data_IF_854264144437
#
_entry.id   IF_854264144437
#
_cell.length_a   1.000
_cell.length_b   1.000
_cell.length_c   1.000
_cell.angle_alpha   90.00
_cell.angle_beta   90.00
_cell.angle_gamma   90.00
#
_symmetry.space_group_name_H-M   'P 1'
#
loop_
_entity.id
_entity.type
_entity.pdbx_description
1 polymer ?
#
# COMPACT_ATOMS: atom_id res chain seq x y z
N UNK A 1 7.70 16.24 -7.93
CA UNK A 1 7.27 17.70 -6.63
C UNK A 1 7.00 16.28 -5.05
N UNK A 2 7.66 17.08 -4.15
CA UNK A 2 7.02 16.37 -3.23
C UNK A 2 5.39 15.91 -3.10
N UNK A 3 4.76 15.24 -2.27
CA UNK A 3 3.12 14.89 -2.10
C UNK A 3 2.84 16.17 -1.01
N UNK A 4 2.09 16.91 -1.06
CA UNK A 4 1.28 18.00 -0.91
C UNK A 4 0.31 17.10 0.52
N UNK A 5 0.80 18.38 1.94
CA UNK A 5 -0.19 17.95 2.73
C UNK A 5 -0.39 19.09 3.61
N UNK A 6 -1.52 19.32 4.08
CA UNK A 6 -1.61 20.06 5.18
C UNK A 6 -2.55 19.30 6.39
N UNK A 7 -2.59 20.13 7.44
CA UNK A 7 -2.80 19.81 8.83
C UNK A 7 -3.78 20.80 9.37
N UNK A 8 -4.92 20.08 9.86
CA UNK A 8 -5.90 20.99 10.35
C UNK A 8 -6.54 20.31 12.05
N UNK A 9 -6.78 21.07 13.00
CA UNK A 9 -6.54 20.64 14.78
C UNK A 9 -5.27 20.27 14.90
N UNK A 10 -4.45 20.68 14.30
CA UNK A 10 -2.95 20.22 14.74
C UNK A 10 -2.01 21.31 15.34
N UNK A 11 -1.56 21.49 16.41
CA UNK A 11 -1.18 22.88 17.16
C UNK A 11 0.49 22.87 16.05
N UNK A 12 0.98 23.55 16.16
CA UNK A 12 2.07 23.79 14.71
C UNK A 12 3.25 22.92 15.64
N UNK A 13 3.44 23.23 17.30
CA UNK A 13 4.39 22.32 17.99
C UNK A 13 4.59 20.94 18.06
N UNK A 14 3.04 20.12 17.52
CA UNK A 14 3.11 18.87 16.97
C UNK A 14 3.18 18.43 15.91
N UNK A 15 3.81 19.24 14.98
CA UNK A 15 4.63 19.15 13.72
C UNK A 15 5.88 18.98 13.73
N UNK A 16 5.94 19.56 14.69
CA UNK A 16 8.38 19.95 14.59
C UNK A 16 8.92 19.27 15.71
N UNK A 17 9.89 18.56 14.97
CA UNK A 17 11.07 17.79 15.95
C UNK A 17 11.48 18.76 16.90
N UNK A 18 11.60 18.41 18.31
CA UNK A 18 12.57 19.25 19.29
C UNK A 18 14.13 19.01 18.78
N UNK A 19 15.35 19.60 19.51
CA UNK A 19 16.28 19.52 18.66
C UNK A 19 17.24 18.28 19.41
N UNK A 20 16.53 17.01 20.16
CA UNK A 20 16.90 16.05 20.55
C UNK A 20 16.24 15.13 19.75
N UNK A 21 15.07 14.88 19.09
CA UNK A 21 14.61 14.25 18.23
C UNK A 21 15.29 14.57 17.14
N UNK A 22 15.60 15.49 16.47
CA UNK A 22 16.85 16.03 15.01
C UNK A 22 17.61 15.42 15.16
N UNK A 23 18.53 15.42 16.43
CA UNK A 23 20.03 15.10 16.62
C UNK A 23 19.80 13.80 16.98
N UNK A 24 18.71 12.65 17.03
CA UNK A 24 18.80 11.36 17.18
C UNK A 24 18.53 10.95 15.86
N UNK A 25 17.63 11.30 15.09
CA UNK A 25 17.12 10.99 13.71
C UNK A 25 18.48 11.44 13.00
N UNK A 26 19.24 12.27 12.84
CA UNK A 26 20.30 12.79 12.26
C UNK A 26 21.42 11.72 12.34
N UNK A 27 21.46 10.81 13.44
CA UNK A 27 22.35 9.59 13.18
C UNK A 27 22.12 8.39 12.64
N UNK A 28 21.06 8.52 12.19
CA UNK A 28 20.28 6.89 11.13
C UNK A 28 21.08 6.62 10.02
N UNK A 29 21.76 5.90 9.42
CA UNK A 29 22.21 5.75 8.26
C UNK A 29 20.72 5.47 7.27
N UNK A 30 21.43 5.71 6.32
CA UNK A 30 20.39 5.59 5.60
C UNK A 30 19.55 4.31 4.97
N UNK A 31 18.53 3.99 5.00
CA UNK A 31 18.09 2.96 4.79
C UNK A 31 18.61 1.91 3.34
N UNK A 32 18.54 0.71 4.01
CA UNK A 32 18.90 -0.23 2.75
C UNK A 32 17.79 -0.01 1.30
N UNK A 33 16.15 0.17 2.08
CA UNK A 33 15.41 0.42 1.06
C UNK A 33 15.83 1.88 -0.14
N UNK A 34 16.59 2.41 0.92
CA UNK A 34 17.02 3.86 -0.24
C UNK A 34 17.59 3.63 -0.94
N UNK A 35 18.91 3.23 -0.54
CA UNK A 35 20.51 2.96 -1.45
C UNK A 35 20.39 2.16 -2.54
N UNK A 36 19.63 0.58 -2.23
CA UNK A 36 19.54 -0.14 -2.75
C UNK A 36 19.11 0.08 -4.08
N UNK A 37 19.65 -0.53 -5.61
CA UNK A 37 18.82 -0.63 -7.14
C UNK A 37 19.07 -1.66 -7.68
N UNK A 38 18.01 -1.50 -8.03
CA UNK A 38 17.67 -3.03 -9.41
C UNK A 38 18.07 -2.44 -10.56
N UNK A 39 18.66 -3.52 -11.58
CA UNK A 39 19.11 -3.38 -13.00
C UNK A 39 17.58 -3.51 -13.57
N UNK A 40 16.66 -2.84 -14.19
CA UNK A 40 15.68 -2.87 -14.52
C UNK A 40 15.72 -3.33 -15.85
N UNK A 41 16.77 -2.90 -16.65
CA UNK A 41 16.96 -3.69 -17.88
C UNK A 41 17.60 -5.14 -18.19
N UNK A 42 18.34 -5.35 -17.36
CA UNK A 42 18.56 -6.65 -16.66
C UNK A 42 17.15 -7.52 -15.91
N UNK A 43 16.11 -7.11 -15.21
CA UNK A 43 15.22 -7.31 -15.40
C UNK A 43 14.36 -8.35 -16.36
N UNK A 44 14.21 -6.86 -17.04
CA UNK A 44 13.05 -6.80 -18.60
C UNK A 44 14.11 -7.72 -19.47
N UNK A 45 15.15 -8.20 -19.74
CA UNK A 45 15.94 -9.45 -20.60
C UNK A 45 15.56 -10.81 -19.78
N UNK A 46 15.49 -10.90 -18.34
CA UNK A 46 15.44 -12.12 -17.63
C UNK A 46 13.85 -12.46 -17.80
N UNK A 47 12.80 -11.40 -18.03
CA UNK A 47 11.49 -11.81 -17.85
C UNK A 47 11.01 -11.92 -19.61
N UNK A 48 11.75 -11.67 -20.46
CA UNK A 48 10.90 -11.22 -21.79
C UNK A 48 10.64 -12.61 -22.25
N UNK A 49 11.08 -14.09 -21.63
CA UNK A 49 10.42 -15.37 -22.20
C UNK A 49 9.05 -15.62 -21.45
N UNK A 50 8.88 -14.45 -20.56
CA UNK A 50 7.78 -15.11 -19.50
C UNK A 50 6.10 -13.80 -19.83
N UNK A 51 6.89 -13.16 -20.91
CA UNK A 51 5.94 -11.61 -20.96
C UNK A 51 4.39 -12.16 -21.87
N UNK A 52 4.34 -13.21 -22.78
CA UNK A 52 3.75 -13.79 -23.10
C UNK A 52 2.17 -13.92 -22.56
N UNK A 53 2.19 -14.14 -20.96
CA UNK A 53 1.25 -14.99 -20.40
C UNK A 53 0.54 -13.88 -20.39
N UNK A 54 -0.98 -13.95 -20.21
CA UNK A 54 -1.82 -12.83 -19.96
C UNK A 54 -2.75 -12.64 -18.45
N UNK A 55 -2.19 -13.67 -17.65
CA UNK A 55 -2.19 -13.83 -16.69
C UNK A 55 -1.31 -14.16 -15.26
N UNK A 56 -1.10 -13.18 -14.13
CA UNK A 56 0.13 -13.39 -13.38
C UNK A 56 -0.74 -13.47 -11.96
N UNK A 57 -0.54 -15.05 -11.58
CA UNK A 57 -1.18 -15.09 -10.54
C UNK A 57 0.05 -15.03 -8.97
N UNK A 58 -0.17 -14.02 -8.68
CA UNK A 58 1.18 -13.73 -7.48
C UNK A 58 0.93 -14.59 -6.27
N UNK A 59 1.64 -15.33 -5.64
CA UNK A 59 1.70 -16.23 -4.99
C UNK A 59 2.61 -15.44 -3.77
N UNK A 60 2.27 -14.75 -2.78
CA UNK A 60 3.14 -13.99 -2.28
C UNK A 60 2.36 -13.35 -1.02
N UNK A 61 3.00 -13.07 0.37
CA UNK A 61 2.33 -12.23 1.23
C UNK A 61 3.03 -11.29 1.83
N UNK A 62 1.99 -9.82 2.44
CA UNK A 62 2.71 -9.40 3.24
C UNK A 62 3.28 -8.14 2.25
N UNK A 63 4.53 -7.45 2.59
CA UNK A 63 5.23 -6.43 1.94
C UNK A 63 5.71 -6.95 0.56
N UNK A 64 5.56 -8.43 -0.01
CA UNK A 64 5.97 -8.93 -1.18
C UNK A 64 4.37 -9.12 -2.55
N UNK A 65 3.65 -8.83 -1.52
CA UNK A 65 2.07 -8.37 -2.40
C UNK A 65 1.68 -6.96 -2.60
N UNK A 66 1.26 -6.59 -1.25
CA UNK A 66 0.95 -5.20 -1.71
C UNK A 66 1.22 -3.74 -2.19
N UNK A 67 2.84 -3.84 -2.39
CA UNK A 67 3.20 -2.82 -3.08
C UNK A 67 2.94 -2.75 -4.58
N UNK A 68 2.82 -4.29 -5.46
CA UNK A 68 2.30 -4.62 -6.29
C UNK A 68 0.87 -4.38 -6.25
N UNK A 69 0.20 -4.50 -5.42
CA UNK A 69 -1.72 -3.86 -5.59
C UNK A 69 -1.50 -2.81 -5.75
N UNK A 70 -0.70 -2.11 -5.07
CA UNK A 70 -0.61 -0.48 -4.92
C UNK A 70 -0.43 0.15 -6.48
N UNK A 71 0.51 -0.66 -6.94
CA UNK A 71 0.99 -0.43 -8.07
C UNK A 71 0.25 -0.49 -9.16
N UNK A 72 -0.26 -1.82 -9.20
CA UNK A 72 -1.16 -2.33 -10.26
C UNK A 72 -2.84 -1.53 -10.62
N UNK A 73 -3.12 -2.05 -9.13
CA UNK A 73 -4.63 -0.58 -8.51
C UNK A 73 -4.43 0.84 -9.16
N UNK A 74 -3.14 1.73 -9.12
CA UNK A 74 -3.19 3.07 -9.70
C UNK A 74 -2.78 3.55 -11.26
N UNK A 75 -1.84 2.65 -11.47
CA UNK A 75 -1.14 2.65 -12.70
C UNK A 75 -1.63 1.30 -13.95
N UNK A 76 -2.57 0.34 -13.35
CA UNK A 76 -2.70 -1.01 -14.17
C UNK A 76 -4.09 -0.42 -16.07
N UNK A 77 -4.12 -0.73 -16.67
CA UNK A 77 -4.49 -0.44 -17.94
C UNK A 77 -5.67 -1.45 -18.18
N UNK A 78 -6.91 -0.92 -18.78
CA UNK A 78 -8.25 -1.18 -18.86
C UNK A 78 -8.32 -3.33 -19.87
N UNK A 79 -7.29 -3.02 -21.21
CA UNK A 79 -6.76 -3.97 -21.54
C UNK A 79 -5.64 -4.43 -21.12
N UNK A 80 -4.95 -4.71 -20.09
CA UNK A 80 -4.04 -5.07 -19.45
C UNK A 80 -3.85 -6.63 -19.57
N UNK A 81 -3.05 -6.99 -18.80
CA UNK A 81 -2.96 -8.46 -18.28
C UNK A 81 -3.39 -8.43 -17.07
N UNK A 82 -3.86 -9.68 -16.26
CA UNK A 82 -4.80 -9.81 -15.31
C UNK A 82 -3.69 -9.77 -13.98
N UNK A 83 -3.59 -9.10 -12.81
CA UNK A 83 -2.78 -9.58 -11.75
C UNK A 83 -4.25 -10.38 -10.75
N UNK A 84 -3.88 -11.87 -10.41
CA UNK A 84 -4.51 -11.72 -9.57
C UNK A 84 -3.68 -13.01 -8.41
N UNK A 85 -4.15 -12.42 -6.71
CA UNK A 85 -3.74 -12.32 -5.91
C UNK A 85 -3.66 -13.57 -5.43
N UNK A 86 -2.68 -14.56 -4.70
CA UNK A 86 -2.78 -15.82 -3.80
C UNK A 86 -2.15 -15.56 -2.94
N UNK A 87 -2.61 -15.17 -1.41
CA UNK A 87 -1.75 -15.04 -0.37
C UNK A 87 -2.62 -15.84 0.89
N UNK A 88 -2.94 -17.14 0.68
CA UNK A 88 -3.70 -17.78 1.20
C UNK A 88 -3.56 -19.21 1.42
N UNK A 89 -3.70 -20.17 1.59
CA UNK A 89 -3.49 -21.37 1.49
C UNK A 89 -5.17 -22.22 1.35
N UNK A 90 -6.34 -21.34 1.01
CA UNK A 90 -7.75 -21.57 0.97
C UNK A 90 -8.44 -22.54 -0.32
N UNK A 91 -8.46 -23.82 0.00
CA UNK A 91 -8.90 -24.76 -1.35
C UNK A 91 -9.59 -24.87 -2.04
N UNK A 92 -10.66 -23.94 -1.79
CA UNK A 92 -11.91 -23.24 -2.62
C UNK A 92 -11.41 -22.43 -2.98
N UNK A 93 -10.80 -21.08 -2.92
CA UNK A 93 -10.03 -20.05 -3.97
C UNK A 93 -9.05 -20.82 -4.66
N UNK A 94 -7.56 -21.61 -4.27
CA UNK A 94 -7.13 -22.36 -5.51
C UNK A 94 -8.49 -23.34 -6.44
N UNK A 95 -9.16 -24.30 -6.08
CA UNK A 95 -10.14 -24.63 -6.84
C UNK A 95 -10.64 -23.75 -8.20
N UNK A 96 -11.62 -23.06 -7.24
CA UNK A 96 -11.69 -21.74 -8.27
C UNK A 96 -11.05 -20.93 -9.29
N UNK A 97 -9.70 -20.46 -8.59
CA UNK A 97 -8.62 -20.37 -9.56
C UNK A 97 -7.87 -20.73 -10.49
N UNK A 98 -8.12 -22.32 -10.35
CA UNK A 98 -7.73 -23.61 -11.31
C UNK A 98 -8.72 -23.57 -12.45
N UNK A 99 -10.27 -23.33 -12.23
CA UNK A 99 -11.64 -23.39 -12.69
C UNK A 99 -11.20 -22.31 -13.90
N UNK A 100 -11.05 -20.67 -13.25
CA UNK A 100 -10.92 -19.65 -14.00
C UNK A 100 -9.64 -19.33 -15.01
N UNK A 101 -8.43 -20.04 -14.34
CA UNK A 101 -7.03 -19.09 -14.98
C UNK A 101 -6.66 -20.93 -15.74
N UNK A 102 -6.60 -21.19 -16.88
CA UNK A 102 -5.67 -22.03 -17.54
C UNK A 102 -4.23 -21.71 -17.71
N UNK A 103 -3.47 -23.15 -17.35
CA UNK A 103 -2.01 -23.25 -16.92
C UNK A 103 -1.14 -22.36 -18.34
N UNK A 104 -1.86 -22.57 -19.40
CA UNK A 104 -1.12 -22.11 -21.09
C UNK A 104 -1.06 -20.31 -21.14
N UNK A 105 -1.76 -19.93 -20.33
CA UNK A 105 -2.34 -18.43 -19.82
C UNK A 105 -1.95 -17.97 -18.23
N UNK A 106 -1.12 -18.30 -17.67
CA UNK A 106 -1.28 -18.31 -16.47
C UNK A 106 0.34 -18.55 -15.54
N UNK A 107 1.12 -17.81 -15.27
CA UNK A 107 2.35 -17.43 -14.51
C UNK A 107 1.96 -17.71 -13.57
N UNK A 108 2.29 -18.60 -12.76
CA UNK A 108 2.63 -18.49 -11.07
C UNK A 108 3.58 -17.46 -10.79
N UNK A 109 4.06 -16.65 -9.89
CA UNK A 109 4.47 -15.72 -9.71
C UNK A 109 4.87 -15.79 -8.59
N UNK A 110 6.20 -16.55 -7.49
CA UNK A 110 6.38 -16.42 -6.41
C UNK A 110 7.35 -15.50 -6.08
N UNK A 111 7.02 -14.92 -4.81
CA UNK A 111 7.50 -13.65 -4.20
C UNK A 111 7.73 -14.08 -2.84
N UNK A 112 8.61 -14.42 -2.37
CA UNK A 112 9.53 -14.57 -1.12
C UNK A 112 10.72 -14.41 -0.42
N UNK A 113 11.16 -13.18 0.22
CA UNK A 113 12.18 -13.02 0.77
C UNK A 113 13.27 -14.38 1.38
N UNK A 114 12.42 -14.78 2.10
CA UNK A 114 13.07 -16.08 2.77
C UNK A 114 13.13 -17.05 2.06
N UNK A 115 12.28 -17.75 1.17
CA UNK A 115 11.74 -18.55 0.59
C UNK A 115 11.48 -19.55 1.57
N UNK A 116 11.42 -19.67 2.85
CA UNK A 116 10.70 -20.65 3.82
C UNK A 116 9.27 -20.63 4.03
N UNK A 117 8.66 -19.52 3.49
CA UNK A 117 7.14 -19.43 4.43
C UNK A 117 5.94 -20.84 3.86
N UNK A 118 6.05 -21.89 4.53
CA UNK A 118 5.29 -22.84 4.73
C UNK A 118 4.03 -22.98 3.41
N UNK A 119 2.84 -22.12 3.60
CA UNK A 119 1.90 -21.84 3.17
C UNK A 119 2.34 -21.23 1.47
N UNK A 120 3.44 -20.99 1.30
CA UNK A 120 3.63 -20.82 0.02
C UNK A 120 4.13 -22.15 -0.53
N UNK A 121 4.62 -22.70 0.09
CA UNK A 121 5.10 -24.25 -0.73
C UNK A 121 3.98 -25.28 -1.04
N UNK A 122 3.10 -24.94 0.10
CA UNK A 122 1.47 -25.90 0.30
C UNK A 122 0.91 -25.23 -1.22
N UNK A 123 0.88 -24.10 -1.20
CA UNK A 123 -0.02 -23.48 -2.24
C UNK A 123 1.07 -23.56 -4.29
N UNK A 124 2.05 -23.39 -4.06
CA UNK A 124 3.10 -23.85 -4.90
C UNK A 124 2.82 -25.63 -5.73
N UNK A 125 2.67 -26.19 -4.79
CA UNK A 125 3.03 -27.92 -5.03
C UNK A 125 1.18 -28.05 -5.72
N UNK A 126 -0.04 -27.38 -5.44
CA UNK A 126 -0.96 -27.19 -5.67
C UNK A 126 -1.23 -26.78 -7.22
N UNK A 127 -0.23 -25.91 -7.65
CA UNK A 127 -0.22 -25.21 -8.74
C UNK A 127 0.55 -25.61 -9.78
N UNK A 128 1.68 -26.60 -9.34
CA UNK A 128 2.73 -27.04 -10.11
C UNK A 128 3.19 -27.22 -11.12
N UNK A 129 1.76 -27.55 -11.89
CA UNK A 129 1.49 -28.19 -12.85
C UNK A 129 1.47 -26.16 -13.98
N UNK A 130 1.26 -25.77 -13.13
CA UNK A 130 1.67 -23.80 -14.08
C UNK A 130 2.54 -23.56 -14.84
N UNK A 131 3.37 -23.04 -15.34
CA UNK A 131 4.49 -22.37 -15.48
C UNK A 131 4.49 -21.40 -14.20
N UNK A 132 5.95 -21.05 -14.01
CA UNK A 132 6.45 -20.10 -13.23
C UNK A 132 7.58 -19.47 -12.69
N UNK A 133 7.29 -18.56 -12.02
CA UNK A 133 9.41 -17.60 -11.87
C UNK A 133 9.00 -17.43 -10.48
N UNK A 134 10.00 -17.16 -9.85
CA UNK A 134 10.45 -16.69 -8.13
C UNK A 134 11.08 -15.47 -8.34
N UNK A 135 11.21 -14.76 -7.51
CA UNK A 135 11.43 -13.76 -6.76
C UNK A 135 12.19 -13.93 -5.55
N UNK A 136 13.22 -14.41 -4.58
CA UNK A 136 13.64 -14.79 -3.41
C UNK A 136 15.30 -14.70 -3.09
N UNK A 137 15.51 -14.76 -2.11
CA UNK A 137 17.04 -15.04 -1.62
C UNK A 137 17.97 -16.04 -2.02
N UNK A 138 19.18 -16.15 -2.33
CA UNK A 138 19.75 -16.85 -2.65
C UNK A 138 20.30 -17.92 -1.02
N UNK A 139 20.07 -19.27 -1.44
CA UNK A 139 20.52 -20.24 -0.46
C UNK A 139 19.20 -20.46 0.12
N UNK A 140 18.11 -20.22 -0.23
CA UNK A 140 17.08 -20.39 0.23
C UNK A 140 15.96 -22.04 -0.23
N UNK A 141 15.36 -22.71 0.22
CA UNK A 141 14.21 -23.94 0.03
C UNK A 141 13.54 -23.54 -1.45
N UNK A 142 13.50 -22.54 -1.71
CA UNK A 142 13.04 -21.82 -2.88
C UNK A 142 13.90 -22.01 -4.10
N UNK A 143 14.70 -21.38 -3.55
CA UNK A 143 16.32 -21.02 -4.50
C UNK A 143 17.01 -22.83 -4.74
N UNK A 144 16.74 -23.32 -3.77
CA UNK A 144 16.99 -24.72 -4.17
C UNK A 144 16.02 -25.54 -4.69
N UNK A 145 15.24 -25.24 -5.06
CA UNK A 145 13.61 -25.91 -5.78
C UNK A 145 13.99 -25.26 -6.98
N UNK A 146 14.08 -24.25 -7.42
CA UNK A 146 14.71 -23.64 -9.14
C UNK A 146 15.83 -24.32 -9.29
N UNK A 147 16.97 -24.45 -8.37
CA UNK A 147 17.87 -25.20 -9.08
C UNK A 147 17.77 -26.10 -9.33
N UNK A 148 16.87 -27.39 -8.61
CA UNK A 148 16.67 -28.48 -9.30
C UNK A 148 15.54 -28.78 -10.35
N UNK A 149 15.19 -27.56 -10.71
CA UNK A 149 14.09 -27.73 -11.13
C UNK A 149 13.94 -26.72 -12.39
N UNK A 150 14.89 -26.64 -12.92
CA UNK A 150 16.18 -25.55 -13.47
C UNK A 150 14.81 -24.37 -14.08
N UNK A 151 14.14 -23.68 -12.92
CA UNK A 151 13.01 -22.81 -12.96
C UNK A 151 13.79 -21.28 -12.88
N UNK A 152 13.47 -20.36 -13.74
CA UNK A 152 14.02 -18.81 -13.75
C UNK A 152 13.65 -17.93 -12.36
N UNK A 153 14.55 -17.67 -12.25
CA UNK A 153 14.44 -17.19 -10.59
C UNK A 153 15.31 -15.31 -10.37
N UNK A 154 14.62 -14.59 -10.28
CA UNK A 154 15.22 -13.60 -9.87
C UNK A 154 15.82 -13.22 -8.31
N UNK A 155 16.93 -12.80 -7.89
CA UNK A 155 17.24 -12.23 -6.90
C UNK A 155 16.32 -11.24 -6.04
N UNK A 156 15.73 -11.75 -4.94
CA UNK A 156 15.31 -10.76 -3.83
C UNK A 156 16.90 -9.82 -3.11
N UNK A 157 16.84 -8.75 -2.84
CA UNK A 157 17.59 -7.93 -2.50
C UNK A 157 17.43 -8.01 -0.79
N UNK A 158 18.30 -8.14 0.02
CA UNK A 158 18.52 -7.89 1.61
C UNK A 158 17.31 -6.74 2.33
N UNK A 159 16.44 -6.14 1.25
CA UNK A 159 15.40 -5.20 1.96
C UNK A 159 14.12 -5.74 3.18
N UNK A 160 13.63 -5.26 3.51
CA UNK A 160 12.46 -5.86 4.37
C UNK A 160 11.04 -6.20 3.65
N UNK A 161 10.54 -6.96 3.59
CA UNK A 161 9.49 -6.80 2.40
C UNK A 161 8.50 -5.86 2.98
N UNK A 162 8.16 -5.11 3.57
CA UNK A 162 7.27 -4.06 3.84
C UNK A 162 8.21 -2.53 3.04
N UNK A 163 9.08 -2.70 2.81
CA UNK A 163 10.02 -1.80 2.28
C UNK A 163 10.81 -1.85 0.69
N UNK A 164 10.14 -3.05 0.47
CA UNK A 164 11.06 -3.39 -1.08
C UNK A 164 10.18 -2.98 -2.11
N UNK A 165 9.30 -2.03 -1.76
CA UNK A 165 8.12 -1.40 -2.91
C UNK A 165 8.85 -0.91 -4.34
N UNK A 166 10.50 -0.71 -4.19
CA UNK A 166 11.28 -0.28 -5.07
C UNK A 166 12.42 -1.48 -5.55
N UNK A 167 12.10 -2.39 -5.03
CA UNK A 167 13.27 -4.04 -5.78
C UNK A 167 12.09 -4.20 -6.63
N UNK A 168 13.60 -5.65 -6.99
CA UNK A 168 12.36 -6.95 -7.73
C UNK A 168 11.39 -7.66 -7.33
N UNK A 169 11.08 -7.58 -5.81
CA UNK A 169 9.86 -7.78 -5.40
C UNK A 169 8.48 -6.90 -6.05
N UNK A 170 8.45 -5.72 -6.48
CA UNK A 170 7.56 -5.24 -6.75
C UNK A 170 7.89 -4.85 -8.42
N UNK A 171 8.74 -4.52 -8.92
CA UNK A 171 9.55 -3.98 -10.42
C UNK A 171 9.39 -5.76 -11.43
N UNK A 172 9.38 -6.84 -10.93
CA UNK A 172 9.29 -7.89 -11.65
C UNK A 172 7.38 -8.15 -11.89
N UNK A 173 6.68 -8.08 -11.15
CA UNK A 173 5.11 -7.91 -11.12
C UNK A 173 4.67 -6.72 -12.03
N UNK A 174 5.57 -5.28 -11.85
CA UNK A 174 4.97 -4.27 -12.92
C UNK A 174 5.54 -4.04 -13.86
N UNK A 175 6.73 -4.95 -14.48
CA UNK A 175 7.24 -5.24 -15.92
C UNK A 175 6.49 -6.28 -16.39
N UNK A 176 5.85 -7.45 -15.75
CA UNK A 176 5.01 -8.47 -16.28
C UNK A 176 3.38 -7.96 -16.30
N UNK A 177 3.32 -6.21 -16.01
CA UNK A 177 1.64 -5.89 -16.00
C UNK A 177 2.24 -4.95 -16.81
N UNK A 178 2.84 -4.04 -17.61
CA UNK A 178 3.57 -3.22 -18.58
C UNK A 178 3.10 -2.19 -17.72
N UNK A 179 3.28 -1.64 -16.44
CA UNK A 179 3.60 -0.46 -15.60
C UNK A 179 4.72 0.03 -16.01
N UNK A 180 4.41 1.51 -15.72
CA UNK A 180 6.03 2.49 -16.06
C UNK A 180 7.02 2.44 -14.56
N UNK A 181 7.84 1.01 -15.00
CA UNK A 181 8.82 0.81 -13.72
C UNK A 181 9.71 2.08 -13.78
N UNK A 182 10.30 2.74 -15.05
CA UNK A 182 11.03 3.67 -14.83
C UNK A 182 10.55 4.79 -14.32
N UNK A 183 9.10 5.18 -14.46
CA UNK A 183 8.60 6.70 -13.73
C UNK A 183 8.51 6.36 -12.48
N UNK A 184 8.01 4.77 -11.74
CA UNK A 184 7.90 4.82 -10.37
C UNK A 184 8.79 4.82 -9.28
N UNK A 185 10.19 4.29 -9.97
CA UNK A 185 11.71 4.37 -9.67
C UNK A 185 12.37 5.70 -9.77
N UNK A 186 12.00 6.35 -10.61
CA UNK A 186 12.54 7.82 -10.69
C UNK A 186 11.61 8.77 -9.59
N UNK A 187 10.19 8.80 -9.33
CA UNK A 187 9.32 9.23 -8.28
C UNK A 187 9.80 8.98 -7.23
N UNK A 188 10.15 7.63 -6.86
CA UNK A 188 10.75 6.89 -5.49
C UNK A 188 11.49 7.68 -5.12
N UNK A 189 13.16 7.80 -5.96
CA UNK A 189 13.94 8.31 -5.63
C UNK A 189 14.63 9.65 -5.59
N UNK A 190 13.67 10.42 -6.35
CA UNK A 190 13.58 12.07 -6.05
C UNK A 190 12.65 11.97 -4.31
N UNK A 191 11.76 10.98 -4.47
CA UNK A 191 10.90 11.04 -2.87
C UNK A 191 11.98 10.60 -1.96
N UNK A 192 12.62 9.60 -1.94
CA UNK A 192 13.42 9.08 -1.38
C UNK A 192 14.80 10.84 -1.00
N UNK A 193 15.16 11.19 -1.64
CA UNK A 193 15.93 12.08 -1.80
C UNK A 193 15.45 13.98 -0.56
N UNK A 194 14.41 13.41 -1.31
CA UNK A 194 13.06 14.57 -0.27
C UNK A 194 13.06 14.53 1.23
N UNK A 195 12.37 12.89 1.23
CA UNK A 195 11.87 13.04 2.49
C UNK A 195 12.98 12.36 3.50
N UNK A 196 14.18 11.70 3.48
CA UNK A 196 15.11 11.47 3.95
C UNK A 196 16.11 12.70 4.68
N UNK A 197 15.27 13.79 4.64
CA UNK A 197 16.39 15.31 4.81
C UNK A 197 15.34 15.16 6.18
N UNK A 198 16.48 15.93 7.20
CA UNK A 198 15.99 16.68 7.99
C UNK A 198 15.37 18.81 8.33
N UNK A 199 14.85 18.77 7.49
CA UNK A 199 14.00 20.18 7.96
C UNK A 199 12.37 20.11 7.92
N UNK A 200 12.20 21.47 8.61
CA UNK A 200 10.18 21.65 9.04
C UNK A 200 10.06 21.30 7.83
N UNK A 201 9.98 21.76 6.69
CA UNK A 201 8.84 21.77 5.47
C UNK A 201 8.82 19.98 5.21
N UNK A 202 9.37 19.06 5.77
CA UNK A 202 9.68 18.16 5.31
C UNK A 202 8.39 17.29 5.67
N UNK A 203 6.77 17.17 4.66
CA UNK A 203 5.71 16.74 5.25
C UNK A 203 5.76 15.16 5.88
N UNK A 204 6.88 14.12 5.69
CA UNK A 204 7.05 13.17 5.96
C UNK A 204 7.52 13.12 7.34
N UNK A 205 8.17 13.70 8.00
CA UNK A 205 8.60 14.07 9.01
C UNK A 205 7.67 15.04 9.80
N UNK A 206 7.00 15.73 9.61
CA UNK A 206 5.69 16.69 10.32
C UNK A 206 5.36 15.42 10.43
N UNK A 207 4.08 15.05 9.60
CA UNK A 207 3.41 13.30 9.70
C UNK A 207 3.69 12.51 10.95
N UNK A 208 4.48 12.36 10.51
CA UNK A 208 5.49 11.45 11.60
C UNK A 208 5.27 11.52 13.43
N UNK A 209 5.99 12.69 13.75
CA UNK A 209 5.86 13.88 14.67
C UNK A 209 4.25 14.15 14.97
N UNK A 210 3.59 14.36 13.92
CA UNK A 210 2.17 14.45 14.56
C UNK A 210 1.40 13.19 15.12
N UNK A 211 1.77 12.38 14.53
CA UNK A 211 1.46 11.12 14.67
C UNK A 211 1.63 10.70 16.33
N UNK A 212 3.10 10.92 16.38
CA UNK A 212 3.61 10.55 17.83
C UNK A 212 3.02 11.33 19.33
N UNK A 213 3.21 12.27 18.43
CA UNK A 213 2.50 13.22 19.64
C UNK A 213 0.93 13.04 19.80
N UNK A 214 0.19 13.20 18.92
CA UNK A 214 -1.32 12.59 19.30
C UNK A 214 -1.12 11.52 19.77
N UNK A 215 -0.76 10.34 19.56
CA UNK A 215 -0.79 9.09 20.50
C UNK A 215 0.03 9.70 21.74
N UNK A 216 1.26 10.22 21.94
CA UNK A 216 0.88 10.48 23.44
C UNK A 216 -0.40 11.51 24.01
N UNK A 217 -1.28 12.12 23.14
CA UNK A 217 -2.53 12.67 23.37
C UNK A 217 -3.36 11.40 23.31
N UNK A 218 -3.49 10.25 24.18
CA UNK A 218 -4.17 9.28 23.99
C UNK A 218 -5.33 8.99 22.71
N UNK A 219 -4.93 9.69 21.17
CA UNK A 219 -5.59 9.27 20.01
C UNK A 219 -4.43 7.43 19.57
N UNK A 220 -5.58 6.65 19.20
CA UNK A 220 -5.03 5.53 19.24
C UNK A 220 -5.20 5.05 18.28
N UNK A 221 -6.01 5.30 16.89
CA UNK A 221 -6.56 5.26 15.97
C UNK A 221 -6.60 6.57 14.44
N UNK A 222 -5.98 5.64 13.38
CA UNK A 222 -5.60 6.66 12.49
C UNK A 222 -6.69 6.00 11.29
N UNK A 223 -7.97 6.84 11.73
CA UNK A 223 -8.63 6.53 9.68
C UNK A 223 -8.00 7.17 8.58
N UNK A 224 -7.55 5.82 7.45
CA UNK A 224 -7.29 6.58 6.30
C UNK A 224 -8.25 6.40 5.24
N UNK A 225 -9.59 7.36 5.12
CA UNK A 225 -10.36 7.18 3.55
C UNK A 225 -9.28 7.86 2.58
N UNK A 226 -9.44 6.86 1.39
CA UNK A 226 -8.82 6.65 0.20
C UNK A 226 -10.08 7.50 -0.73
N UNK A 227 -9.72 8.37 -1.05
CA UNK A 227 -10.77 9.25 -2.20
C UNK A 227 -9.70 8.90 -3.67
N UNK A 228 -9.84 7.84 -4.17
CA UNK A 228 -9.56 7.66 -5.41
C UNK A 228 -9.59 6.08 -5.51
N UNK A 229 -10.49 5.26 -6.42
CA UNK A 229 -10.42 4.26 -6.79
C UNK A 229 -8.91 3.69 -7.08
N UNK A 230 -7.84 4.43 -8.05
CA UNK A 230 -7.22 4.12 -7.74
C UNK A 230 -5.59 3.98 -6.68
N UNK A 231 -6.50 4.84 -5.63
CA UNK A 231 -5.51 4.92 -4.20
C UNK A 231 -5.55 3.77 -3.62
N UNK A 232 -7.16 3.04 -4.28
CA UNK A 232 -7.41 1.85 -2.92
C UNK A 232 -6.46 0.70 -2.49
N UNK A 233 -5.60 0.77 -4.00
CA UNK A 233 -4.50 -0.37 -3.28
C UNK A 233 -3.05 -0.24 -2.24
N UNK A 234 -3.16 1.06 -1.65
CA UNK A 234 -2.66 1.80 -1.09
C UNK A 234 -2.88 1.62 0.38
N UNK A 235 -3.85 0.76 0.52
CA UNK A 235 -4.25 1.04 1.95
C UNK A 235 -3.89 -0.19 2.82
N UNK A 236 -3.46 -1.22 2.10
CA UNK A 236 -2.97 -2.36 2.99
C UNK A 236 -1.54 -2.51 3.22
N UNK A 237 -0.56 -1.75 2.04
CA UNK A 237 0.35 -1.34 2.36
C UNK A 237 0.93 -0.01 3.41
N UNK A 238 0.53 0.69 3.40
CA UNK A 238 0.02 1.54 4.22
C UNK A 238 -0.12 1.03 6.08
N UNK A 239 -1.36 0.34 5.92
CA UNK A 239 -1.28 -0.48 7.26
C UNK A 239 -0.21 -1.38 7.73
N UNK A 240 0.37 -2.17 6.88
CA UNK A 240 0.93 -3.18 7.00
C UNK A 240 2.32 -1.74 7.38
N UNK A 241 2.75 -0.92 6.84
CA UNK A 241 4.00 -0.08 6.73
C UNK A 241 3.96 0.58 8.78
N UNK A 242 2.64 0.55 9.29
CA UNK A 242 2.14 0.99 10.29
C UNK A 242 2.40 0.50 11.51
N UNK A 243 1.65 -0.66 11.18
CA UNK A 243 1.28 -2.25 12.27
C UNK A 243 2.93 -2.76 12.30
N UNK A 244 3.52 -3.24 11.26
CA UNK A 244 4.80 -3.46 11.75
C UNK A 244 5.95 -3.19 11.91
N UNK A 245 6.01 -1.98 11.55
CA UNK A 245 6.96 -1.23 11.24
C UNK A 245 7.09 -0.59 13.16
N UNK A 246 5.96 0.02 13.87
CA UNK A 246 6.05 0.60 15.15
C UNK A 246 4.74 0.51 15.76
N UNK A 247 4.40 -0.94 15.72
CA UNK A 247 2.95 -1.40 16.14
C UNK A 247 3.74 -1.87 17.22
N UNK A 248 4.74 -1.37 18.34
CA UNK A 248 5.78 -2.48 19.17
C UNK A 248 5.22 -1.61 20.66
N UNK A 249 6.02 -2.88 21.58
CA UNK A 249 6.07 -2.24 22.67
C UNK A 249 5.08 -1.55 23.15
N UNK A 250 3.52 -2.13 23.13
CA UNK A 250 2.70 -1.35 23.15
C UNK A 250 2.24 -0.12 22.81
N UNK A 251 3.06 0.63 21.86
CA UNK A 251 2.95 1.84 21.07
C UNK A 251 2.47 1.67 19.75
N UNK A 252 2.42 2.63 19.06
CA UNK A 252 2.10 2.26 17.47
C UNK A 252 0.31 2.62 17.54
N UNK A 253 -0.44 2.89 16.46
CA UNK A 253 -1.93 3.28 15.75
C UNK A 253 -2.48 2.03 15.26
N UNK A 254 -3.79 2.00 15.75
CA UNK A 254 -4.75 0.79 14.85
C UNK A 254 -5.28 1.86 13.53
N UNK A 255 -4.38 1.52 12.32
CA UNK A 255 -4.85 2.42 11.04
C UNK A 255 -6.04 1.43 10.89
N UNK A 256 -6.92 2.16 10.07
CA UNK A 256 -8.49 1.77 9.66
C UNK A 256 -8.30 2.10 8.07
N UNK A 257 -7.77 1.74 7.11
CA UNK A 257 -8.31 1.79 5.59
C UNK A 257 -9.31 1.67 5.02
N UNK A 258 -9.69 2.44 4.07
CA UNK A 258 -10.79 2.48 3.35
C UNK A 258 -11.27 2.93 2.07
N UNK A 259 -11.56 2.74 0.85
CA UNK A 259 -12.31 3.30 -0.06
C UNK A 259 -13.48 4.55 0.71
N UNK A 260 -13.48 6.39 0.04
CA UNK A 260 -14.22 6.75 0.25
C UNK A 260 -14.83 7.18 -0.94
N UNK A 261 -16.23 7.29 -0.90
CA UNK A 261 -16.63 8.10 0.03
C UNK A 261 -17.87 6.93 0.76
N UNK A 262 -17.53 5.31 0.25
CA UNK A 262 -18.41 4.34 1.12
C UNK A 262 -18.06 4.26 2.77
N UNK A 263 -17.16 4.35 2.93
CA UNK A 263 -17.10 4.67 4.54
C UNK A 263 -18.01 5.79 5.19
N UNK A 264 -18.57 6.52 4.33
CA UNK A 264 -19.53 7.71 4.78
C UNK A 264 -20.87 6.58 5.16
N UNK A 265 -21.32 5.44 4.43
CA UNK A 265 -22.40 5.11 5.02
C UNK A 265 -22.11 3.35 5.89
N UNK A 266 -20.78 3.74 6.78
CA UNK A 266 -20.57 2.90 8.17
C UNK A 266 -19.82 3.55 8.69
N UNK A 267 -17.82 3.75 8.24
CA UNK A 267 -17.16 4.15 9.16
C UNK A 267 -17.43 5.74 9.43
N UNK A 268 -17.80 6.76 8.80
CA UNK A 268 -17.88 7.55 9.63
C UNK A 268 -18.76 7.79 10.50
N UNK A 269 -19.57 6.74 11.18
CA UNK A 269 -20.68 7.34 12.43
C UNK A 269 -19.37 6.80 13.20
N UNK A 270 -18.52 5.91 13.28
CA UNK A 270 -17.59 5.49 14.22
C UNK A 270 -16.51 6.60 14.30
N UNK A 271 -16.26 7.37 13.32
CA UNK A 271 -15.20 8.40 13.14
C UNK A 271 -16.22 9.75 13.77
N UNK A 272 -16.50 10.18 13.47
CA UNK A 272 -17.64 11.04 13.81
C UNK A 272 -18.40 11.20 15.10
N UNK A 273 -19.08 10.00 15.47
CA UNK A 273 -19.99 10.00 16.67
C UNK A 273 -19.41 8.95 17.83
N UNK A 274 -18.10 7.97 17.36
CA UNK A 274 -17.98 7.14 18.74
C UNK A 274 -16.88 8.11 19.50
N UNK A 275 -16.13 7.39 20.21
CA UNK A 275 -14.62 7.83 20.92
C UNK A 275 -13.64 8.44 20.31
N UNK A 276 -13.50 9.91 20.78
CA UNK A 276 -12.88 10.70 20.41
C UNK A 276 -11.36 10.62 20.60
N UNK A 277 -10.79 9.34 20.00
CA UNK A 277 -9.48 8.67 19.84
C UNK A 277 -8.81 8.29 18.43
N UNK A 278 -9.76 9.22 17.55
CA UNK A 278 -9.27 8.79 16.16
C UNK A 278 -8.65 10.33 15.19
N UNK A 279 -8.23 9.82 14.35
CA UNK A 279 -7.04 11.13 13.82
C UNK A 279 -7.71 10.65 12.48
N UNK A 280 -7.87 11.66 11.45
CA UNK A 280 -8.35 11.43 10.08
C UNK A 280 -7.11 11.93 9.55
N UNK A 281 -6.87 10.93 8.11
CA UNK A 281 -5.84 11.22 6.84
C UNK A 281 -6.46 10.70 6.17
N UNK A 282 -7.08 11.82 5.33
CA UNK A 282 -7.38 11.71 4.23
C UNK A 282 -6.75 11.56 2.92
N UNK A 283 -6.39 10.50 1.94
CA UNK A 283 -5.65 10.48 0.38
C UNK A 283 -6.39 11.01 -0.52
N UNK A 284 -6.40 12.19 -1.67
CA UNK A 284 -6.94 11.80 -2.23
C UNK A 284 -6.19 12.86 -3.12
N UNK A 285 -6.87 12.84 -4.76
CA UNK A 285 -6.25 13.42 -6.17
C UNK A 285 -7.22 14.82 -6.23
N UNK A 286 -6.28 15.49 -6.71
CA UNK A 286 -6.72 16.71 -7.47
C UNK A 286 -7.63 16.71 -8.45
N UNK A 287 -6.48 16.60 -9.47
CA UNK A 287 -7.09 16.57 -10.80
C UNK A 287 -7.75 14.80 -11.43
N UNK A 288 -8.83 14.42 -11.49
CA UNK A 288 -9.32 13.59 -12.41
C UNK A 288 -9.64 13.99 -14.11
N UNK A 289 -8.92 13.29 -14.70
CA UNK A 289 -8.76 13.82 -16.12
C UNK A 289 -10.11 13.10 -16.96
N UNK A 290 -10.72 12.54 -16.34
CA UNK A 290 -11.89 11.78 -17.00
C UNK A 290 -13.34 12.70 -15.86
N UNK A 291 -14.01 13.37 -16.73
CA UNK A 291 -15.41 13.08 -15.71
C UNK A 291 -16.59 13.05 -16.98
N UNK A 292 -17.35 12.24 -16.18
CA UNK A 292 -18.96 11.96 -16.72
C UNK A 292 -20.20 12.81 -15.83
N UNK A 293 -20.68 13.82 -17.34
CA UNK A 293 -21.78 14.90 -17.13
C UNK A 293 -22.97 13.71 -16.99
N UNK A 294 -23.74 14.19 -15.80
CA UNK A 294 -25.10 13.26 -15.58
C UNK A 294 -26.12 13.54 -16.86
N UNK A 295 -27.02 12.62 -17.19
CA UNK A 295 -27.83 12.83 -18.39
C UNK A 295 -28.95 12.13 -17.65
N UNK A 296 -30.03 12.85 -16.98
CA UNK A 296 -31.23 12.61 -16.38
C UNK A 296 -32.48 12.28 -17.76
N UNK A 297 -32.75 11.10 -17.87
CA UNK A 297 -34.17 11.16 -18.39
C UNK A 297 -35.24 11.45 -18.23
N UNK A 298 -35.87 12.96 -19.35
CA UNK A 298 -37.04 13.71 -19.00
C UNK A 298 -38.23 13.09 -18.50
N UNK A 299 -38.23 11.79 -18.37
CA UNK A 299 -39.31 11.20 -17.82
C UNK A 299 -39.19 11.11 -16.34
N UNK A 300 -38.00 11.12 -15.92
CA UNK A 300 -37.36 11.32 -14.29
C UNK A 300 -37.28 12.30 -13.96
N UNK A 301 -37.49 13.91 -14.67
CA UNK A 301 -36.86 14.83 -14.18
C UNK A 301 -37.62 15.76 -13.06
N UNK A 302 -38.94 15.29 -13.38
CA UNK A 302 -39.96 15.73 -11.88
C UNK A 302 -40.13 15.01 -10.88
N UNK A 303 -39.27 13.91 -10.97
CA UNK A 303 -39.23 13.17 -9.24
C UNK A 303 -38.65 14.12 -8.15
N UNK A 304 -39.23 13.95 -7.22
CA UNK A 304 -39.01 15.15 -6.05
C UNK A 304 -37.55 14.29 -5.37
N UNK A 305 -36.79 15.41 -5.04
CA UNK A 305 -34.99 14.70 -4.50
C UNK A 305 -35.17 15.78 -3.25
N UNK A 306 -34.96 15.55 -2.17
CA UNK A 306 -34.69 16.62 -1.20
C UNK A 306 -35.90 17.99 -1.66
N UNK A 307 -35.03 18.93 -1.47
CA UNK A 307 -35.37 20.31 -2.18
C UNK A 307 -35.57 20.59 -3.07
N UNK A 308 -34.92 19.63 -4.08
CA UNK A 308 -34.78 20.04 -5.80
C UNK A 308 -35.94 18.87 -6.47
N UNK A 309 -35.87 18.56 -7.56
CA UNK A 309 -36.33 17.39 -8.51
C UNK A 309 -35.01 16.53 -8.81
N UNK A 310 -34.96 15.00 -9.33
CA UNK A 310 -33.68 14.57 -10.14
C UNK A 310 -33.78 15.25 -11.03
N UNK A 311 -33.77 16.52 -11.74
CA UNK A 311 -33.65 17.07 -12.71
C UNK A 311 -32.67 17.94 -12.32
N UNK A 312 -32.35 18.57 -11.32
CA UNK A 312 -31.10 19.29 -10.84
C UNK A 312 -30.02 18.35 -11.42
N UNK A 313 -29.96 17.14 -11.32
CA UNK A 313 -28.79 16.30 -11.43
C UNK A 313 -28.45 16.39 -12.64
N UNK A 314 -28.61 16.73 -13.84
CA UNK A 314 -28.75 17.09 -15.58
C UNK A 314 -27.77 17.69 -15.39
N UNK A 315 -26.62 17.50 -16.27
CA UNK A 315 -25.74 18.07 -16.70
C UNK A 315 -24.76 18.07 -15.42
N UNK A 316 -24.69 18.03 -14.16
CA UNK A 316 -23.96 18.04 -13.29
C UNK A 316 -22.77 16.84 -13.32
N UNK A 317 -21.42 17.36 -12.79
CA UNK A 317 -20.17 16.66 -13.26
C UNK A 317 -20.08 15.52 -12.04
N UNK A 318 -19.71 14.53 -12.34
CA UNK A 318 -19.97 13.24 -11.23
C UNK A 318 -18.21 13.61 -10.95
N UNK A 319 -16.96 13.88 -11.53
CA UNK A 319 -15.84 14.38 -10.52
C UNK A 319 -16.06 15.43 -9.64
N UNK A 320 -16.93 16.53 -9.79
CA UNK A 320 -17.33 17.59 -8.63
C UNK A 320 -18.40 16.78 -7.72
N UNK A 321 -19.34 16.17 -8.05
CA UNK A 321 -20.32 14.77 -7.30
C UNK A 321 -19.08 14.49 -5.96
N UNK A 322 -18.03 13.60 -6.75
CA UNK A 322 -17.33 12.87 -5.70
C UNK A 322 -16.33 13.72 -4.81
N UNK A 323 -15.67 14.90 -5.34
CA UNK A 323 -15.00 15.55 -5.06
C UNK A 323 -15.64 16.83 -3.94
N UNK A 324 -17.01 16.59 -3.89
CA UNK A 324 -18.03 17.60 -2.64
C UNK A 324 -18.28 16.35 -1.91
N UNK A 325 -17.84 14.98 -1.99
CA UNK A 325 -18.12 14.27 -0.67
C UNK A 325 -16.83 14.24 0.25
N UNK A 326 -16.08 14.65 -0.25
CA UNK A 326 -14.41 14.92 -0.07
C UNK A 326 -14.22 15.97 1.02
N UNK A 327 -15.09 16.72 0.12
CA UNK A 327 -14.70 18.46 0.98
C UNK A 327 -16.09 18.29 2.16
N UNK A 328 -17.00 17.45 2.17
CA UNK A 328 -18.01 17.92 3.38
C UNK A 328 -17.43 16.86 4.56
N UNK A 329 -16.90 15.60 4.02
CA UNK A 329 -16.43 15.17 5.28
C UNK A 329 -15.49 15.25 5.64
N UNK A 330 -14.33 16.63 5.05
CA UNK A 330 -12.95 17.06 5.36
C UNK A 330 -13.86 17.80 6.75
N UNK A 331 -14.75 18.86 5.99
CA UNK A 331 -15.19 20.17 6.66
C UNK A 331 -15.79 19.37 7.83
N UNK A 332 -16.48 18.45 7.94
CA UNK A 332 -16.86 18.16 9.57
C UNK A 332 -16.34 17.20 9.97
N UNK A 333 -14.71 17.27 9.91
CA UNK A 333 -13.77 16.43 10.60
C UNK A 333 -13.43 17.83 11.26
N UNK A 334 -12.87 18.60 10.26
CA UNK A 334 -11.99 20.09 11.00
C UNK A 334 -13.38 20.80 11.92
N UNK A 335 -14.69 20.69 11.92
CA UNK A 335 -15.78 21.35 12.36
C UNK A 335 -15.73 20.67 13.96
N UNK A 336 -15.44 19.69 13.45
CA UNK A 336 -15.80 18.54 15.18
C UNK A 336 -14.66 18.56 15.80
N UNK A 337 -13.46 19.41 15.39
CA UNK A 337 -12.10 19.36 16.19
C UNK A 337 -11.45 18.46 15.92
N UNK A 338 -11.38 17.72 15.00
CA UNK A 338 -10.59 16.34 15.09
C UNK A 338 -9.40 16.53 14.02
N UNK A 339 -8.09 16.50 15.00
CA UNK A 339 -6.74 16.06 13.81
C UNK A 339 -7.13 15.38 12.76
N UNK A 340 -6.81 16.64 11.74
CA UNK A 340 -6.99 16.24 10.12
C UNK A 340 -5.90 16.26 9.18
N UNK A 341 -5.50 15.41 8.81
CA UNK A 341 -4.01 15.23 7.57
C UNK A 341 -4.36 15.07 6.62
N UNK A 342 -4.42 15.67 5.06
CA UNK A 342 -5.04 15.80 4.15
C UNK A 342 -3.64 15.44 3.45
N UNK A 343 -3.39 14.26 2.32
CA UNK A 343 -2.20 14.17 1.48
C UNK A 343 -2.91 13.70 0.14
N UNK A 344 -2.49 14.37 -0.56
CA UNK A 344 -2.78 15.02 -2.20
C UNK A 344 -2.36 14.79 -2.95
N UNK A 345 -2.22 14.29 -4.13
CA UNK A 345 -1.57 13.99 -5.64
C UNK A 345 -2.08 15.29 -6.28
N UNK A 346 -1.49 15.70 -7.47
CA UNK A 346 -1.77 16.25 -8.68
C UNK A 346 -2.77 15.64 -9.29
N UNK A 347 -1.99 14.21 -9.71
CA UNK A 347 -2.36 13.51 -10.64
C UNK A 347 -1.93 11.48 -10.31
N UNK A 348 -2.59 10.76 -10.83
CA UNK A 348 -2.25 9.56 -10.90
C UNK A 348 -1.02 9.36 -12.16
N UNK A 349 0.33 9.23 -11.81
CA UNK A 349 1.32 8.81 -12.98
C UNK A 349 2.20 7.94 -12.57
N UNK A 350 3.03 7.11 -12.82
CA UNK A 350 4.20 6.36 -12.14
C UNK A 350 5.05 7.26 -11.09
N UNK A 351 5.33 8.34 -11.64
CA UNK A 351 5.87 9.25 -10.75
C UNK A 351 5.27 9.65 -9.54
N UNK A 352 4.05 10.03 -9.28
CA UNK A 352 3.24 10.51 -8.02
C UNK A 352 3.02 9.26 -7.32
N UNK A 353 3.13 8.09 -7.99
CA UNK A 353 2.93 6.82 -7.48
C UNK A 353 4.52 6.35 -6.59
N UNK A 354 5.31 6.53 -7.50
CA UNK A 354 6.43 6.54 -6.49
C UNK A 354 6.64 7.44 -5.54
N UNK A 355 6.55 8.48 -5.85
CA UNK A 355 7.03 9.55 -4.76
C UNK A 355 5.73 8.99 -3.86
N UNK A 356 4.80 8.81 -3.17
CA UNK A 356 3.66 8.40 -2.44
C UNK A 356 4.24 7.34 -1.65
N UNK A 357 4.46 6.28 -2.22
CA UNK A 357 5.34 5.14 -1.84
C UNK A 357 6.60 5.57 -0.76
N UNK A 358 7.58 6.74 -1.37
CA UNK A 358 8.79 6.61 -0.74
C UNK A 358 8.23 7.99 0.17
N UNK A 359 6.97 7.95 0.20
CA UNK A 359 6.72 9.39 1.41
C UNK A 359 5.99 8.33 2.68
N UNK A 360 5.12 7.37 2.24
CA UNK A 360 4.93 6.28 3.36
C UNK A 360 6.25 5.78 3.82
N UNK A 361 6.89 4.90 3.32
CA UNK A 361 8.52 4.63 3.39
C UNK A 361 9.08 5.45 4.77
N UNK A 362 9.42 6.91 4.64
CA UNK A 362 9.58 7.59 5.48
C UNK A 362 9.31 8.12 6.89
N UNK A 363 7.80 8.23 6.26
CA UNK A 363 6.39 8.66 7.37
C UNK A 363 6.69 7.15 8.88
N UNK A 364 7.11 6.07 7.95
CA UNK A 364 6.97 4.57 8.72
C UNK A 364 8.42 4.49 9.60
N UNK A 365 9.68 5.05 8.87
CA UNK A 365 10.89 5.03 9.43
C UNK A 365 10.94 5.84 10.83
N UNK A 366 10.71 7.10 10.02
CA UNK A 366 10.48 8.40 11.31
C UNK A 366 9.50 8.46 12.43
N UNK A 367 8.64 7.43 12.39
CA UNK A 367 7.60 6.95 13.26
C UNK A 367 7.87 6.40 14.09
N UNK A 368 8.79 5.10 13.58
CA UNK A 368 9.36 4.27 14.31
C UNK A 368 10.30 4.99 15.40
N UNK A 369 10.91 5.56 14.94
CA UNK A 369 12.24 6.25 15.58
C UNK A 369 12.11 6.98 16.36
N UNK A 370 10.65 7.82 16.11
CA UNK A 370 10.73 9.00 17.50
C UNK A 370 9.63 8.17 18.52
N UNK A 371 9.44 6.76 17.77
CA UNK A 371 8.95 5.51 19.20
C UNK A 371 9.99 4.62 19.98
N UNK A 372 11.28 4.76 20.00
CA UNK A 372 12.09 4.16 19.83
C UNK A 372 12.18 2.83 19.48
N UNK A 373 11.52 2.21 18.92
CA UNK A 373 11.48 0.89 17.99
C UNK A 373 12.15 0.64 16.60
N UNK A 374 12.42 -0.61 16.47
CA UNK A 374 13.49 -1.08 15.81
C UNK A 374 11.76 -0.86 14.39
N UNK A 375 12.50 0.06 13.02
CA UNK A 375 11.51 -0.43 12.12
C UNK A 375 11.30 -1.21 11.43
N UNK A 376 12.80 -2.13 11.37
CA UNK A 376 13.25 -2.72 10.02
C UNK A 376 12.52 -4.14 10.54
N UNK A 377 12.61 -4.87 11.55
CA UNK A 377 12.05 -6.17 12.46
C UNK A 377 10.56 -5.94 12.45
N UNK A 378 10.05 -7.63 12.44
CA UNK A 378 8.76 -7.91 13.25
C UNK A 378 8.60 -9.36 14.11
N UNK A 379 9.14 -9.09 15.95
CA UNK A 379 9.02 -10.01 15.88
C UNK A 379 7.72 -10.61 16.84
N UNK A 380 6.66 -10.13 16.57
CA UNK A 380 5.74 -10.93 17.44
C UNK A 380 4.64 -11.60 16.32
N UNK A 381 5.39 -11.75 15.02
CA UNK A 381 4.23 -12.06 14.28
C UNK A 381 5.28 -13.94 14.31
N UNK A 382 6.19 -13.97 14.37
CA UNK A 382 6.63 -15.65 14.47
C UNK A 382 6.32 -16.67 15.44
N UNK A 383 5.97 -16.28 16.43
CA UNK A 383 5.29 -17.25 17.71
C UNK A 383 3.93 -17.59 17.00
N UNK A 384 3.11 -17.19 16.40
CA UNK A 384 1.77 -17.64 16.05
C UNK A 384 1.75 -18.62 14.34
N UNK A 385 3.40 -18.05 13.89
CA UNK A 385 4.07 -18.99 12.58
C UNK A 385 4.09 -20.17 12.91
N UNK A 386 5.04 -20.14 14.13
CA UNK A 386 5.22 -21.73 14.62
C UNK A 386 4.26 -22.40 15.25
N UNK A 387 3.30 -22.09 16.20
CA UNK A 387 2.26 -22.62 16.54
C UNK A 387 1.59 -23.04 15.61
N UNK A 388 1.13 -22.37 14.81
CA UNK A 388 0.51 -22.91 13.31
C UNK A 388 1.30 -23.84 12.35
N UNK A 389 2.73 -24.16 12.59
CA UNK A 389 3.96 -25.29 11.80
C UNK A 389 3.53 -26.20 13.12
N UNK A 390 3.97 -26.19 14.15
CA UNK A 390 3.62 -26.89 15.28
C UNK A 390 2.17 -28.53 14.83
N UNK A 391 1.11 -27.37 14.73
CA UNK A 391 -0.55 -28.01 14.19
C UNK A 391 -0.29 -28.58 12.76
N UNK A 392 0.45 -28.24 12.11
CA UNK A 392 0.19 -29.09 10.70
C UNK A 392 0.96 -30.67 10.87
N UNK A 393 1.97 -30.86 11.86
CA UNK A 393 2.66 -31.88 12.09
C UNK A 393 2.40 -32.98 13.32
N UNK A 394 1.15 -32.48 13.28
CA UNK A 394 0.62 -33.37 14.63
C UNK A 394 0.99 -33.35 15.72
N UNK A 395 2.30 -32.49 16.21
CA UNK A 395 2.53 -32.95 17.73
C UNK A 395 1.53 -31.99 18.41
N UNK A 396 0.63 -32.65 18.64
CA UNK A 396 -0.16 -31.80 20.00
C UNK A 396 0.71 -31.95 21.24
N UNK A 397 0.59 -30.64 21.93
CA UNK A 397 0.80 -31.02 23.24
C UNK A 397 -0.61 -30.85 23.87
#
# INVERSE_FOLDING_TARGET
MPVSASFSNIQENLLACTAEESAMLSKQEAPAFETHREDISALRKTLATVQAYTTILLLANGGSLWSSVAYFTALGKKDAKKLVLLNDMDPERILRLRQEHAPQKTLVLVISKSGSAIGIFETLFALWDYPKLFVTMPNTPLAHISEREHITTIPHPEVSGRYSSFTSSAYVPSILLDLSVEEIEKGGREGYAAYGALHEENNALRLAVALFRLENNAYTELFLPLYSHLLSGFGMIITQLFHESFGKDGKGLTVLATEAPESQHHTNQRFFGGRKNMIGCFLHVHNTPHDIHITVPTSLQDIPLRNNTLGALDHQSLARSFQSEYEGTVAHAKESGIPTMEISLSSISGYEIGNLMAFWHYVSVFSSLLRGVNPYDQPEVERSKEIAFERRNGTIL
#
